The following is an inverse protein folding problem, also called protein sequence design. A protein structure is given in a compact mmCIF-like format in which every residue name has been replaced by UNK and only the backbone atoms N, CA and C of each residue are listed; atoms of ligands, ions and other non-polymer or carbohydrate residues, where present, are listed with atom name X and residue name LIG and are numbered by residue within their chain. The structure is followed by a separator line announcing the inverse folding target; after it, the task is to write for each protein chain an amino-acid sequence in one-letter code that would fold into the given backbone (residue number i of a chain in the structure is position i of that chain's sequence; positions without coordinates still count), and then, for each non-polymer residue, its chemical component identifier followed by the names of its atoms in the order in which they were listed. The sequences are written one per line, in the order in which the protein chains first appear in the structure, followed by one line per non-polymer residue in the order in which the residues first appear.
data_IF_547676567270
#
_entry.id   IF_547676567270
#
_cell.length_a   1.000
_cell.length_b   1.000
_cell.length_c   1.000
_cell.angle_alpha   90.00
_cell.angle_beta   90.00
_cell.angle_gamma   90.00
#
_symmetry.space_group_name_H-M   'P 1'
#
loop_
_entity.id
_entity.type
_entity.pdbx_description
1 polymer ?
#
# COMPACT_ATOMS: atom_id res chain seq x y z
N UNK A 1 3.82 18.07 17.45
CA UNK A 1 3.96 18.61 15.90
C UNK A 1 4.84 18.84 16.27
N UNK A 2 6.49 19.12 15.70
CA UNK A 2 6.96 19.75 15.30
C UNK A 2 7.45 19.78 14.13
N UNK A 3 7.38 20.89 13.13
CA UNK A 3 7.52 21.09 11.92
C UNK A 3 9.60 21.18 11.18
N UNK A 4 9.31 20.24 10.76
CA UNK A 4 10.74 20.85 9.54
C UNK A 4 11.01 21.35 8.05
N UNK A 5 11.51 22.62 8.05
CA UNK A 5 11.54 22.95 6.72
C UNK A 5 12.26 22.49 5.70
N UNK A 6 11.91 21.68 4.59
CA UNK A 6 12.49 21.35 3.29
C UNK A 6 12.12 22.59 2.16
N UNK A 7 13.64 22.98 1.67
CA UNK A 7 14.28 22.19 0.69
C UNK A 7 15.68 22.43 0.85
N UNK A 8 16.93 22.46 -0.11
CA UNK A 8 17.98 22.28 -0.03
C UNK A 8 18.21 21.68 -1.25
N UNK A 9 18.40 21.45 -2.16
CA UNK A 9 18.85 20.33 -3.34
C UNK A 9 19.98 20.93 -3.59
N UNK A 10 20.96 20.33 -3.40
CA UNK A 10 22.55 19.39 -3.69
C UNK A 10 22.87 18.98 -4.75
N UNK A 11 23.17 19.46 -5.98
CA UNK A 11 23.36 19.02 -7.34
C UNK A 11 24.92 18.98 -7.47
N UNK A 12 25.66 18.07 -7.09
CA UNK A 12 27.34 18.23 -7.18
C UNK A 12 27.48 17.31 -8.52
N UNK A 13 27.50 17.24 -9.68
CA UNK A 13 27.90 17.06 -11.03
C UNK A 13 29.14 18.11 -11.44
N UNK A 14 30.04 18.19 -11.00
CA UNK A 14 30.96 19.02 -11.84
C UNK A 14 31.58 17.78 -12.79
N UNK A 15 31.51 17.80 -13.77
CA UNK A 15 32.41 17.30 -14.84
C UNK A 15 33.14 18.40 -15.95
N UNK A 16 33.91 18.44 -15.67
CA UNK A 16 35.12 19.76 -15.91
C UNK A 16 34.80 19.52 -17.78
N UNK A 17 33.92 20.39 -18.15
CA UNK A 17 34.25 20.37 -19.56
C UNK A 17 34.92 22.18 -19.74
N UNK A 18 35.67 21.96 -20.69
CA UNK A 18 37.20 22.55 -21.10
C UNK A 18 36.60 23.23 -22.85
N UNK A 19 35.86 24.06 -22.46
CA UNK A 19 35.26 24.80 -23.72
C UNK A 19 36.21 25.92 -24.04
N UNK A 20 36.97 25.79 -25.45
CA UNK A 20 37.69 26.23 -25.94
C UNK A 20 37.23 27.50 -26.79
N UNK A 21 37.11 28.93 -26.19
CA UNK A 21 36.60 29.52 -27.15
C UNK A 21 37.20 30.12 -28.54
N UNK A 22 36.20 29.86 -29.68
CA UNK A 22 36.84 29.76 -31.23
C UNK A 22 36.74 31.25 -31.25
N UNK A 23 38.42 32.22 -31.19
CA UNK A 23 38.17 33.05 -31.61
C UNK A 23 38.19 33.37 -33.20
N UNK A 24 36.76 33.92 -33.35
CA UNK A 24 35.75 34.03 -34.45
C UNK A 24 36.40 35.44 -34.88
N UNK A 25 37.32 35.64 -36.40
CA UNK A 25 38.22 37.04 -36.36
C UNK A 25 37.21 37.99 -37.12
N UNK A 26 37.41 39.22 -35.89
CA UNK A 26 37.00 39.69 -35.93
C UNK A 26 37.67 41.06 -37.09
N UNK A 27 37.19 41.04 -38.48
CA UNK A 27 37.58 42.03 -39.19
C UNK A 27 37.14 43.24 -38.97
N UNK A 28 37.93 44.25 -38.46
CA UNK A 28 37.41 45.76 -38.20
C UNK A 28 38.47 46.59 -38.92
N UNK A 29 38.47 46.74 -40.28
CA UNK A 29 38.74 47.87 -41.21
C UNK A 29 38.50 49.46 -40.90
N UNK A 30 38.95 50.50 -40.38
CA UNK A 30 39.27 51.64 -40.66
C UNK A 30 39.93 52.50 -39.80
N UNK A 31 41.24 52.56 -40.19
CA UNK A 31 42.27 53.86 -39.93
C UNK A 31 42.88 54.33 -41.08
N UNK A 32 41.75 55.39 -41.18
CA UNK A 32 42.38 56.63 -42.30
C UNK A 32 43.76 57.54 -41.61
N UNK A 33 44.91 56.79 -41.96
CA UNK A 33 46.19 57.85 -41.55
C UNK A 33 46.85 58.43 -42.74
N UNK A 34 46.28 59.35 -43.55
CA UNK A 34 46.84 60.68 -44.45
C UNK A 34 48.82 60.33 -44.35
N UNK A 35 49.12 59.75 -44.82
CA UNK A 35 50.29 59.93 -45.45
C UNK A 35 50.87 60.88 -46.53
N UNK A 36 51.55 61.91 -44.87
CA UNK A 36 52.10 63.20 -45.52
C UNK A 36 53.10 63.19 -45.10
N UNK A 37 54.36 63.76 -46.09
CA UNK A 37 55.97 64.28 -46.47
C UNK A 37 57.00 63.58 -46.07
N UNK A 38 57.51 63.38 -47.06
CA UNK A 38 58.82 63.05 -47.18
C UNK A 38 59.72 64.17 -46.25
N UNK A 39 60.43 63.79 -45.81
CA UNK A 39 61.71 64.85 -45.03
C UNK A 39 63.05 63.91 -44.54
N UNK A 40 63.96 63.76 -46.25
CA UNK A 40 65.34 63.36 -45.73
C UNK A 40 66.06 64.93 -45.35
N UNK A 41 66.55 64.71 -43.76
CA UNK A 41 67.21 65.56 -43.41
C UNK A 41 67.57 64.39 -42.20
N UNK A 42 69.06 64.16 -42.19
CA UNK A 42 70.61 62.79 -41.45
C UNK A 42 70.26 63.41 -39.96
N UNK A 43 69.72 62.14 -39.45
CA UNK A 43 70.68 62.57 -37.74
C UNK A 43 70.88 60.76 -37.62
N UNK A 44 71.82 60.12 -38.29
CA UNK A 44 71.86 58.79 -38.20
C UNK A 44 73.04 58.70 -37.19
N UNK A 45 72.21 58.94 -35.96
CA UNK A 45 72.58 57.92 -34.94
C UNK A 45 72.95 56.78 -34.51
N UNK A 46 74.58 56.09 -35.13
CA UNK A 46 75.78 55.38 -35.14
C UNK A 46 75.53 54.70 -33.81
N UNK A 47 74.25 53.89 -33.70
CA UNK A 47 74.53 53.16 -32.35
C UNK A 47 75.58 51.93 -32.95
N UNK A 48 76.29 51.92 -31.98
CA UNK A 48 77.63 50.92 -32.96
C UNK A 48 76.38 49.28 -32.58
N UNK A 49 77.21 48.75 -33.80
CA UNK A 49 76.84 47.38 -33.96
C UNK A 49 76.65 46.67 -32.77
N UNK A 50 77.81 46.78 -31.88
CA UNK A 50 78.32 46.19 -30.90
C UNK A 50 77.02 46.43 -29.70
N UNK A 51 76.32 47.46 -29.67
CA UNK A 51 74.94 47.74 -28.28
C UNK A 51 73.75 46.89 -29.19
N UNK A 52 73.80 47.42 -30.65
CA UNK A 52 72.66 46.33 -30.97
C UNK A 52 72.87 45.18 -30.37
N UNK A 53 73.79 44.30 -30.93
CA UNK A 53 74.11 42.73 -30.59
C UNK A 53 73.74 42.50 -29.10
N UNK A 54 74.62 43.43 -28.51
CA UNK A 54 74.38 43.35 -26.58
C UNK A 54 72.68 43.47 -26.48
N UNK A 55 72.38 44.09 -26.93
CA UNK A 55 70.54 44.33 -26.69
C UNK A 55 69.89 42.80 -26.99
N UNK A 56 70.21 42.41 -28.51
CA UNK A 56 69.80 41.25 -28.65
C UNK A 56 70.00 39.88 -27.99
N UNK A 57 71.40 39.77 -27.20
CA UNK A 57 71.81 39.25 -26.40
C UNK A 57 71.27 38.87 -24.90
N UNK A 58 71.23 39.93 -24.56
CA UNK A 58 70.14 40.33 -23.41
C UNK A 58 68.88 39.68 -23.16
N UNK A 59 68.37 40.71 -24.63
CA UNK A 59 66.68 39.15 -24.56
C UNK A 59 67.21 38.38 -25.28
N UNK A 60 67.78 37.75 -25.67
CA UNK A 60 67.93 35.91 -25.70
C UNK A 60 68.29 35.59 -23.85
N UNK A 61 68.72 35.85 -23.75
CA UNK A 61 69.21 35.43 -22.29
C UNK A 61 67.73 35.91 -20.98
N UNK A 62 66.82 36.60 -21.44
CA UNK A 62 66.16 36.93 -20.76
C UNK A 62 65.58 35.94 -21.00
N UNK A 63 65.08 35.92 -22.73
CA UNK A 63 63.84 34.86 -22.62
C UNK A 63 64.74 33.13 -22.60
N UNK A 64 65.83 32.87 -22.79
CA UNK A 64 66.45 31.27 -22.18
C UNK A 64 65.74 31.53 -20.34
N UNK A 65 65.89 32.20 -19.85
CA UNK A 65 65.88 32.41 -18.37
C UNK A 65 64.43 32.44 -17.90
N UNK A 66 63.30 32.87 -18.76
CA UNK A 66 62.00 32.64 -18.63
C UNK A 66 61.55 31.35 -18.78
N UNK A 67 61.80 30.41 -20.45
CA UNK A 67 61.82 29.15 -20.68
C UNK A 67 62.43 28.23 -19.34
N UNK A 68 63.56 28.62 -18.57
CA UNK A 68 64.01 28.03 -17.46
C UNK A 68 62.75 28.01 -16.39
N UNK A 69 62.81 29.26 -15.91
CA UNK A 69 61.22 29.40 -14.83
C UNK A 69 60.08 28.40 -15.22
N UNK A 70 59.80 28.15 -16.40
CA UNK A 70 58.96 27.79 -17.05
C UNK A 70 58.61 26.11 -16.95
N UNK A 71 59.88 25.85 -17.27
CA UNK A 71 60.64 24.25 -17.02
C UNK A 71 60.45 23.92 -15.60
N UNK A 72 60.66 24.33 -15.20
CA UNK A 72 61.36 24.65 -13.28
C UNK A 72 59.59 24.12 -12.58
N UNK A 73 58.93 25.49 -12.99
CA UNK A 73 57.94 25.18 -12.62
C UNK A 73 56.86 24.38 -13.20
N UNK A 74 56.84 23.95 -13.85
CA UNK A 74 55.95 22.44 -14.75
C UNK A 74 56.34 21.19 -14.11
N UNK A 75 57.60 21.14 -13.77
CA UNK A 75 58.43 20.18 -13.32
C UNK A 75 57.60 19.69 -11.50
N UNK A 76 58.11 21.39 -10.96
CA UNK A 76 57.30 21.35 -9.69
C UNK A 76 55.60 20.67 -9.48
N UNK A 77 55.15 21.57 -10.31
CA UNK A 77 53.62 20.77 -10.47
C UNK A 77 53.66 19.85 -11.07
N UNK A 78 53.89 18.90 -11.78
CA UNK A 78 53.98 17.43 -11.96
C UNK A 78 54.49 16.70 -10.51
N UNK A 79 55.40 16.78 -9.89
CA UNK A 79 56.02 16.25 -8.70
C UNK A 79 54.72 16.37 -7.99
N UNK A 80 54.29 17.39 -7.23
CA UNK A 80 53.38 18.04 -6.58
C UNK A 80 52.18 16.96 -6.80
N UNK A 81 51.63 16.98 -8.10
CA UNK A 81 50.67 16.16 -8.69
C UNK A 81 50.42 14.94 -8.63
N UNK A 82 52.07 14.30 -8.39
CA UNK A 82 52.05 12.77 -8.72
C UNK A 82 52.26 12.72 -7.25
N UNK A 83 52.77 13.15 -6.02
CA UNK A 83 52.72 13.48 -5.08
C UNK A 83 51.03 13.00 -4.30
N UNK A 84 50.53 14.23 -4.52
CA UNK A 84 48.79 13.99 -4.22
C UNK A 84 48.18 12.46 -4.59
N UNK A 85 48.38 12.25 -5.88
CA UNK A 85 48.22 10.97 -6.46
C UNK A 85 48.52 9.62 -5.59
N UNK A 86 50.00 9.84 -5.32
CA UNK A 86 50.56 8.95 -4.64
C UNK A 86 49.97 8.60 -3.10
N UNK A 87 50.07 9.78 -2.37
CA UNK A 87 49.36 10.38 -1.20
C UNK A 87 47.74 9.29 -1.23
N UNK A 88 47.17 9.72 -2.05
CA UNK A 88 45.48 9.24 -1.96
C UNK A 88 45.70 7.35 -2.35
N UNK A 89 46.41 7.19 -3.23
CA UNK A 89 46.72 5.86 -3.74
C UNK A 89 47.44 4.70 -2.20
N UNK A 90 48.10 5.35 -1.35
CA UNK A 90 48.81 4.97 -0.05
C UNK A 90 47.39 5.02 0.48
N UNK A 91 46.51 6.15 0.78
CA UNK A 91 45.41 6.08 1.70
C UNK A 91 44.03 4.85 1.31
N UNK A 92 44.20 4.73 0.36
CA UNK A 92 43.28 3.54 -0.26
C UNK A 92 43.73 2.15 0.16
N UNK A 93 45.25 1.88 0.07
CA UNK A 93 46.14 0.63 0.38
C UNK A 93 45.84 0.83 1.50
N UNK A 94 46.17 1.58 2.14
CA UNK A 94 46.31 1.16 3.95
C UNK A 94 44.56 1.15 4.44
N UNK A 95 43.76 1.64 3.72
CA UNK A 95 42.31 1.28 4.01
C UNK A 95 41.75 1.96 4.87
N UNK A 96 42.56 3.86 4.98
CA UNK A 96 42.09 4.63 5.23
C UNK A 96 41.68 6.11 4.40
N UNK A 97 41.30 5.90 3.26
CA UNK A 97 40.45 6.36 2.54
C UNK A 97 38.96 7.08 2.89
N UNK A 98 38.84 8.72 3.93
CA UNK A 98 38.08 8.44 4.63
C UNK A 98 36.84 8.97 3.59
N UNK A 99 36.69 8.99 2.38
CA UNK A 99 35.46 8.75 0.85
C UNK A 99 34.88 8.06 1.33
N UNK A 100 35.50 6.89 1.58
CA UNK A 100 35.06 5.78 1.12
C UNK A 100 34.73 4.86 2.88
N UNK A 101 35.45 5.85 4.31
CA UNK A 101 35.14 5.07 5.52
C UNK A 101 33.59 5.41 5.56
N UNK A 102 33.20 7.61 5.36
CA UNK A 102 32.57 8.20 6.32
C UNK A 102 30.95 7.26 5.45
N UNK A 103 30.83 6.82 4.10
CA UNK A 103 29.49 6.30 3.78
C UNK A 103 29.63 4.66 3.96
N UNK A 104 30.72 4.18 4.19
CA UNK A 104 30.64 2.90 4.99
C UNK A 104 29.73 3.17 6.31
N UNK A 105 30.02 3.47 7.49
CA UNK A 105 29.79 3.59 8.72
C UNK A 105 28.61 4.24 8.39
N UNK A 106 27.73 4.88 7.67
CA UNK A 106 26.38 5.49 7.60
C UNK A 106 25.67 3.93 7.10
N UNK A 107 26.28 3.49 5.76
CA UNK A 107 25.27 2.46 5.95
C UNK A 107 25.79 1.03 6.81
N UNK A 108 27.03 1.17 7.22
CA UNK A 108 26.89 0.25 8.36
C UNK A 108 25.17 0.54 9.76
N UNK A 109 25.45 1.56 9.57
CA UNK A 109 24.37 2.30 11.30
C UNK A 109 22.82 2.24 10.70
N UNK A 110 22.44 2.45 9.23
CA UNK A 110 21.81 2.16 8.54
C UNK A 110 21.19 1.07 8.21
N UNK A 111 22.13 -0.24 8.15
CA UNK A 111 21.66 -1.66 8.46
C UNK A 111 21.07 -2.50 9.93
N UNK A 112 22.25 -1.65 10.97
CA UNK A 112 21.62 -2.13 12.10
C UNK A 112 20.50 -1.04 12.88
N UNK A 113 19.93 -0.16 11.83
CA UNK A 113 18.50 0.64 12.28
C UNK A 113 17.31 -0.52 11.73
N UNK A 114 18.07 -0.43 10.25
CA UNK A 114 16.75 -1.83 9.57
C UNK A 114 17.10 -2.98 10.26
N UNK A 115 17.46 -3.71 10.92
CA UNK A 115 17.82 -4.82 11.55
C UNK A 115 16.92 -4.49 13.35
N UNK A 116 17.24 -3.47 13.75
CA UNK A 116 16.60 -2.86 15.06
C UNK A 116 14.82 -3.16 15.09
N UNK A 117 14.56 -2.26 13.47
CA UNK A 117 13.04 -2.06 13.24
C UNK A 117 12.51 -3.31 12.98
N UNK A 118 13.02 -3.94 12.25
CA UNK A 118 12.59 -5.38 11.76
C UNK A 118 12.06 -6.59 13.14
N UNK A 119 13.51 -6.06 14.03
CA UNK A 119 12.95 -7.17 15.24
C UNK A 119 11.50 -6.72 16.15
N UNK A 120 11.77 -5.15 16.29
CA UNK A 120 10.29 -4.48 16.61
C UNK A 120 8.94 -4.90 16.18
N UNK A 121 9.20 -4.92 14.27
CA UNK A 121 8.16 -4.84 13.64
C UNK A 121 7.37 -6.39 13.88
N UNK A 122 8.71 -7.31 14.12
CA UNK A 122 8.23 -8.95 14.29
C UNK A 122 7.36 -8.66 15.49
N UNK A 123 7.92 -8.68 16.72
CA UNK A 123 7.28 -8.65 17.89
C UNK A 123 5.76 -8.13 18.16
N UNK A 124 5.95 -6.76 17.40
CA UNK A 124 4.29 -6.19 17.38
C UNK A 124 3.70 -7.06 16.54
N UNK A 125 3.88 -7.87 15.91
CA UNK A 125 3.09 -8.64 15.05
C UNK A 125 2.46 -10.24 15.46
N UNK A 126 3.42 -10.46 16.32
CA UNK A 126 3.45 -11.90 17.02
C UNK A 126 2.74 -11.23 18.75
N UNK A 127 2.40 -10.49 18.94
CA UNK A 127 1.42 -9.43 19.70
C UNK A 127 0.34 -9.33 19.14
N UNK A 128 0.31 -9.08 17.70
CA UNK A 128 -1.18 -8.89 17.30
C UNK A 128 -1.70 -9.97 17.34
N UNK A 129 -1.10 -10.97 17.01
CA UNK A 129 -1.87 -12.32 16.70
C UNK A 129 -1.99 -12.81 18.01
N UNK A 130 -1.28 -12.83 18.96
CA UNK A 130 -1.92 -13.37 20.09
C UNK A 130 -2.74 -12.72 20.81
N UNK A 131 -3.13 -11.17 20.82
CA UNK A 131 -4.30 -10.84 20.93
C UNK A 131 -5.34 -11.05 20.67
N UNK A 132 -5.66 -11.64 19.47
CA UNK A 132 -6.46 -12.02 18.33
C UNK A 132 -7.18 -13.19 18.66
N UNK A 133 -5.76 -14.32 19.28
CA UNK A 133 -6.18 -15.31 19.87
C UNK A 133 -6.64 -14.92 21.27
N UNK A 134 -6.14 -14.45 21.66
CA UNK A 134 -6.68 -14.17 23.24
C UNK A 134 -8.22 -13.99 23.31
N UNK A 135 -8.97 -12.88 22.10
CA UNK A 135 -10.01 -12.22 22.01
C UNK A 135 -10.53 -13.50 21.69
N UNK A 136 -10.72 -14.20 20.44
CA UNK A 136 -11.52 -15.15 19.84
C UNK A 136 -11.52 -16.20 21.06
N UNK A 137 -10.45 -16.78 21.80
CA UNK A 137 -10.91 -17.18 23.24
C UNK A 137 -11.79 -16.95 24.12
N UNK A 138 -12.06 -15.84 24.39
CA UNK A 138 -12.26 -15.38 24.90
C UNK A 138 -14.49 -14.89 24.54
N UNK A 139 -13.95 -14.77 23.41
CA UNK A 139 -15.67 -14.86 22.59
C UNK A 139 -15.87 -16.01 22.50
N UNK A 140 -15.60 -17.04 22.31
CA UNK A 140 -16.00 -18.70 22.30
C UNK A 140 -16.26 -19.23 23.62
N UNK A 141 -15.35 -18.53 24.51
CA UNK A 141 -15.85 -18.84 26.08
C UNK A 141 -17.22 -18.45 26.50
N UNK A 142 -17.59 -16.58 26.36
CA UNK A 142 -18.56 -16.31 26.80
C UNK A 142 -19.62 -16.39 25.77
N UNK A 143 -19.65 -16.96 24.64
CA UNK A 143 -20.73 -17.83 23.44
C UNK A 143 -21.12 -18.83 24.54
N UNK A 144 -20.27 -19.55 24.18
CA UNK A 144 -20.59 -21.44 25.45
C UNK A 144 -21.36 -21.10 26.53
N UNK A 145 -20.81 -20.29 27.56
CA UNK A 145 -21.47 -19.92 28.65
C UNK A 145 -23.11 -18.89 28.44
N UNK A 146 -23.12 -18.44 27.59
CA UNK A 146 -24.37 -17.64 27.09
C UNK A 146 -25.56 -18.69 26.81
N UNK A 147 -25.04 -20.08 26.02
CA UNK A 147 -25.95 -20.89 25.48
C UNK A 147 -26.19 -21.64 26.49
N UNK A 148 -25.19 -22.04 26.85
CA UNK A 148 -26.01 -23.14 27.90
C UNK A 148 -26.74 -22.75 29.41
N UNK A 149 -26.68 -21.05 29.51
CA UNK A 149 -27.59 -20.14 30.04
C UNK A 149 -29.01 -20.21 29.82
N UNK A 150 -28.74 -19.82 28.46
CA UNK A 150 -29.99 -20.14 27.40
C UNK A 150 -30.80 -21.30 27.20
N UNK A 151 -30.28 -22.37 27.46
CA UNK A 151 -30.53 -23.56 27.12
C UNK A 151 -31.33 -23.89 28.52
N UNK A 152 -30.53 -24.11 29.40
CA UNK A 152 -31.19 -23.71 30.96
C UNK A 152 -32.51 -23.49 31.54
N UNK A 153 -32.62 -21.80 30.81
CA UNK A 153 -33.59 -21.10 30.80
C UNK A 153 -34.88 -21.71 29.72
N UNK A 154 -34.29 -22.17 28.97
CA UNK A 154 -35.34 -22.46 27.86
C UNK A 154 -35.96 -23.89 28.49
N UNK A 155 -35.49 -24.78 28.71
CA UNK A 155 -36.12 -26.29 29.64
C UNK A 155 -36.52 -25.78 30.40
N UNK A 156 -36.36 -25.09 31.48
CA UNK A 156 -36.86 -24.48 32.72
C UNK A 156 -38.45 -23.70 32.38
N UNK A 157 -38.00 -22.55 31.37
CA UNK A 157 -39.51 -22.21 30.89
C UNK A 157 -40.85 -23.78 30.29
N UNK A 158 -40.33 -24.58 29.47
CA UNK A 158 -40.54 -25.41 29.10
C UNK A 158 -41.38 -26.54 29.96
N UNK A 159 -40.45 -26.63 31.17
CA UNK A 159 -41.18 -27.24 32.26
C UNK A 159 -42.22 -26.43 32.92
N UNK A 160 -42.43 -24.98 33.49
CA UNK A 160 -42.76 -24.24 34.17
C UNK A 160 -44.07 -24.20 33.03
N UNK A 161 -44.02 -24.13 31.73
CA UNK A 161 -45.07 -24.13 31.35
C UNK A 161 -46.33 -25.50 31.35
N UNK A 162 -45.50 -26.86 31.01
CA UNK A 162 -46.20 -27.86 31.63
C UNK A 162 -46.71 -28.48 32.00
N UNK A 163 -45.97 -27.32 33.57
CA UNK A 163 -47.18 -27.34 34.98
C UNK A 163 -48.08 -26.61 34.72
N UNK A 164 -47.54 -25.39 34.18
CA UNK A 164 -49.60 -24.49 34.24
C UNK A 164 -50.14 -25.29 33.21
N UNK A 165 -49.70 -25.96 32.42
CA UNK A 165 -51.42 -27.13 31.59
C UNK A 165 -51.76 -27.83 32.18
N UNK A 166 -50.93 -28.69 33.26
CA UNK A 166 -51.29 -29.63 34.18
C UNK A 166 -51.91 -28.99 35.13
N UNK A 167 -51.88 -28.34 36.07
CA UNK A 167 -52.98 -27.21 36.54
C UNK A 167 -54.03 -26.90 35.85
N UNK A 168 -54.11 -26.13 34.44
CA UNK A 168 -55.47 -25.99 33.82
C UNK A 168 -56.38 -26.89 33.64
N UNK A 169 -55.34 -28.00 33.34
CA UNK A 169 -56.30 -29.39 32.72
C UNK A 169 -56.64 -29.72 34.05
N UNK A 170 -56.25 -29.82 35.10
CA UNK A 170 -57.11 -30.50 36.57
C UNK A 170 -57.95 -29.27 37.35
N UNK A 171 -57.55 -27.82 36.92
CA UNK A 171 -59.09 -26.95 36.95
C UNK A 171 -60.06 -27.17 36.03
N UNK A 172 -59.72 -27.24 34.57
CA UNK A 172 -60.99 -27.68 33.89
C UNK A 172 -61.64 -28.82 34.16
N UNK A 173 -61.06 -30.26 34.16
CA UNK A 173 -62.03 -31.44 34.96
C UNK A 173 -62.57 -31.30 36.05
N UNK A 174 -62.05 -30.36 36.94
CA UNK A 174 -62.85 -30.22 38.50
C UNK A 174 -64.09 -28.95 37.88
N UNK A 175 -64.12 -28.09 37.03
CA UNK A 175 -65.45 -27.46 36.87
C UNK A 175 -66.07 -28.06 35.56
N UNK A 176 -65.53 -29.07 34.97
CA UNK A 176 -66.86 -29.87 33.66
C UNK A 176 -67.08 -31.13 34.90
N UNK A 177 -66.27 -31.75 35.82
CA UNK A 177 -66.81 -32.53 36.77
C UNK A 177 -68.30 -32.48 37.36
N UNK A 178 -67.86 -31.22 38.62
CA UNK A 178 -69.25 -30.65 38.87
C UNK A 178 -70.32 -29.90 37.74
N UNK A 179 -70.38 -29.85 36.73
CA UNK A 179 -70.95 -29.36 35.62
C UNK A 179 -71.80 -30.47 35.22
N UNK A 180 -71.17 -31.67 35.04
CA UNK A 180 -71.50 -33.21 34.66
C UNK A 180 -72.20 -34.14 35.91
N UNK A 181 -71.92 -33.67 37.16
CA UNK A 181 -72.67 -33.98 38.79
C UNK A 181 -73.89 -33.17 38.64
N UNK A 182 -73.88 -32.21 38.30
CA UNK A 182 -75.33 -31.65 38.59
C UNK A 182 -76.52 -31.71 37.92
N UNK A 183 -76.10 -32.65 36.01
CA UNK A 183 -76.84 -32.77 35.40
C UNK A 183 -77.77 -34.23 35.83
N UNK A 184 -76.72 -35.21 37.35
CA UNK A 184 -77.07 -36.54 37.50
C UNK A 184 -78.05 -36.24 38.74
N UNK A 185 -78.29 -35.64 39.16
CA UNK A 185 -79.31 -35.62 40.64
C UNK A 185 -80.89 -34.83 40.34
N UNK A 186 -80.70 -34.64 38.81
CA UNK A 186 -82.74 -34.12 38.64
C UNK A 186 -83.16 -35.67 37.56
N UNK A 187 -84.51 -36.31 38.50
CA UNK A 187 -85.07 -37.10 38.15
C UNK A 187 -85.02 -38.70 37.24
N UNK A 188 -85.22 -39.93 37.99
CA UNK A 188 -85.83 -40.97 37.57
C UNK A 188 -87.15 -40.70 36.87
N UNK A 189 -86.83 -40.91 35.62
CA UNK A 189 -87.94 -41.64 34.92
C UNK A 189 -87.78 -41.80 33.41
N UNK A 190 -87.92 -43.17 32.87
CA UNK A 190 -88.02 -44.12 31.89
C UNK A 190 -88.79 -43.53 30.59
N UNK A 191 -88.10 -43.89 29.35
CA UNK A 191 -89.00 -44.66 28.14
C UNK A 191 -87.34 -44.92 27.56
N UNK A 192 -87.55 -46.24 27.11
CA UNK A 192 -86.92 -46.73 25.80
C UNK A 192 -86.88 -45.65 24.48
N UNK A 193 -86.31 -45.90 24.00
CA UNK A 193 -86.46 -46.80 22.22
C UNK A 193 -85.43 -46.38 21.00
N UNK A 194 -85.01 -47.66 20.26
CA UNK A 194 -83.47 -47.77 20.15
C UNK A 194 -82.86 -47.67 18.47
N UNK A 195 -82.59 -46.84 18.03
CA UNK A 195 -81.99 -47.09 16.34
C UNK A 195 -80.71 -46.26 16.27
N UNK A 196 -79.92 -46.88 15.63
CA UNK A 196 -78.63 -46.59 15.16
C UNK A 196 -78.46 -46.17 13.69
N UNK A 197 -77.62 -45.31 12.88
CA UNK A 197 -76.48 -44.95 12.81
C UNK A 197 -75.88 -43.52 12.34
N UNK A 198 -74.78 -43.52 12.44
CA UNK A 198 -74.21 -42.07 12.31
C UNK A 198 -72.94 -41.92 11.95
N UNK A 199 -72.43 -42.99 11.72
CA UNK A 199 -71.15 -42.24 11.50
C UNK A 199 -70.53 -40.93 10.76
N UNK A 200 -70.07 -40.08 11.14
CA UNK A 200 -69.63 -38.87 10.69
C UNK A 200 -67.54 -38.85 10.73
N UNK A 201 -67.02 -39.49 9.84
CA UNK A 201 -65.90 -38.90 10.14
C UNK A 201 -65.45 -37.55 10.50
N UNK A 202 -64.40 -37.63 11.54
CA UNK A 202 -63.65 -36.56 12.10
C UNK A 202 -62.81 -35.99 10.77
N UNK A 203 -62.85 -34.60 10.11
CA UNK A 203 -61.76 -34.56 9.81
C UNK A 203 -60.24 -34.90 9.58
N UNK A 204 -59.34 -35.49 8.82
CA UNK A 204 -58.01 -35.73 8.92
C UNK A 204 -57.85 -34.36 9.14
N UNK A 205 -56.82 -33.75 10.46
CA UNK A 205 -55.95 -33.19 10.26
C UNK A 205 -54.79 -33.24 9.97
N UNK A 206 -54.27 -32.42 8.82
CA UNK A 206 -53.15 -33.11 8.27
C UNK A 206 -51.81 -32.45 9.34
N UNK A 207 -51.52 -33.02 10.28
CA UNK A 207 -50.47 -32.98 11.11
C UNK A 207 -49.09 -33.03 10.30
N UNK A 208 -48.36 -32.07 9.94
CA UNK A 208 -46.98 -31.99 9.16
C UNK A 208 -46.57 -30.69 8.80
N UNK A 209 -45.27 -30.73 8.56
CA UNK A 209 -45.07 -29.39 8.27
C UNK A 209 -45.01 -28.48 7.50
N UNK A 210 -45.97 -27.39 7.37
CA UNK A 210 -46.41 -26.28 6.40
C UNK A 210 -45.61 -25.58 5.88
N UNK A 211 -45.04 -26.14 4.61
CA UNK A 211 -44.26 -25.11 3.91
C UNK A 211 -44.75 -23.82 3.40
N UNK A 212 -44.69 -22.60 4.20
CA UNK A 212 -45.18 -21.31 3.56
C UNK A 212 -44.50 -20.72 2.79
N UNK A 213 -45.26 -21.06 1.45
CA UNK A 213 -44.44 -20.17 0.14
C UNK A 213 -44.78 -19.12 0.49
N UNK A 214 -45.39 -18.47 1.32
CA UNK A 214 -45.68 -16.72 1.30
C UNK A 214 -44.91 -16.22 2.54
N UNK A 215 -44.11 -15.41 2.43
CA UNK A 215 -43.04 -14.65 3.32
C UNK A 215 -44.39 -13.35 4.15
N UNK A 216 -44.30 -13.15 5.26
CA UNK A 216 -45.52 -12.39 6.07
C UNK A 216 -45.01 -10.80 5.69
N UNK A 217 -45.54 -10.21 5.50
CA UNK A 217 -45.89 -8.92 4.89
C UNK A 217 -44.56 -8.08 5.73
N UNK A 218 -44.36 -8.65 7.13
CA UNK A 218 -42.97 -7.77 7.89
C UNK A 218 -41.65 -7.98 6.87
N UNK A 219 -41.22 -9.27 6.61
CA UNK A 219 -39.98 -9.98 5.87
C UNK A 219 -40.08 -9.33 4.34
N UNK A 220 -41.37 -8.93 3.98
CA UNK A 220 -41.30 -8.55 2.58
C UNK A 220 -40.82 -7.21 2.75
N UNK A 221 -41.30 -6.08 3.91
CA UNK A 221 -40.98 -5.32 3.82
C UNK A 221 -39.80 -4.59 4.38
N UNK A 222 -38.95 -5.53 5.21
CA UNK A 222 -37.74 -5.34 5.32
C UNK A 222 -36.83 -5.80 4.40
N UNK A 223 -37.22 -6.96 3.67
CA UNK A 223 -36.16 -6.97 2.73
C UNK A 223 -36.36 -5.70 1.28
N UNK A 224 -37.63 -5.15 1.36
CA UNK A 224 -37.62 -3.69 0.55
C UNK A 224 -36.71 -2.88 1.23
N UNK A 225 -37.23 -2.54 2.09
CA UNK A 225 -35.89 -1.59 3.00
C UNK A 225 -34.45 -1.80 2.50
N UNK A 226 -34.23 -2.78 2.71
CA UNK A 226 -32.60 -3.56 2.96
C UNK A 226 -32.21 -3.20 0.79
N UNK A 227 -33.22 -3.65 0.19
CA UNK A 227 -32.96 -3.32 -1.18
C UNK A 227 -32.98 -2.04 -1.67
N UNK A 228 -34.00 -0.91 -0.97
CA UNK A 228 -33.53 0.31 -1.05
C UNK A 228 -32.48 0.96 -1.05
N UNK A 229 -32.23 0.74 0.46
CA UNK A 229 -30.93 1.12 1.30
C UNK A 229 -29.38 0.65 0.04
N UNK A 230 -29.40 -0.89 -0.25
CA UNK A 230 -28.39 -1.28 -1.69
C UNK A 230 -28.14 -0.48 -2.71
N UNK A 231 -29.32 -0.09 -3.10
CA UNK A 231 -30.06 0.71 -4.69
C UNK A 231 -29.37 2.14 -4.18
N UNK A 232 -29.55 2.65 -3.16
CA UNK A 232 -29.24 4.18 -2.50
C UNK A 232 -27.31 4.08 -2.76
N UNK A 233 -26.65 2.92 -2.00
CA UNK A 233 -25.27 2.69 -1.73
C UNK A 233 -24.44 1.79 -3.96
N UNK A 234 -25.05 1.47 -4.27
CA UNK A 234 -25.16 1.66 -5.63
C UNK A 234 -25.94 2.82 -6.72
N UNK A 235 -25.44 4.02 -6.13
CA UNK A 235 -25.83 5.44 -7.11
C UNK A 235 -25.32 4.95 -8.81
N UNK A 236 -25.82 5.34 -9.57
CA UNK A 236 -25.64 5.08 -11.43
C UNK A 236 -24.21 6.33 -11.13
N UNK A 237 -23.34 6.14 -12.06
CA UNK A 237 -21.75 7.17 -12.11
C UNK A 237 -22.22 7.83 -13.52
N UNK A 238 -22.69 9.17 -12.51
CA UNK A 238 -22.90 9.98 -13.93
C UNK A 238 -21.58 10.68 -13.99
N UNK A 239 -21.38 9.78 -15.37
CA UNK A 239 -19.84 10.55 -16.39
C UNK A 239 -20.22 11.58 -16.45
N UNK A 240 -19.63 12.79 -15.70
CA UNK A 240 -19.54 14.52 -16.21
C UNK A 240 -18.18 14.37 -16.40
N UNK A 241 -17.69 14.45 -17.86
CA UNK A 241 -16.60 15.16 -18.42
C UNK A 241 -16.67 16.72 -17.86
N UNK A 242 -15.11 16.42 -17.20
CA UNK A 242 -14.80 17.86 -17.34
C UNK A 242 -12.67 17.56 -16.90
N UNK A 243 -12.43 17.44 -17.81
CA UNK A 243 -11.13 18.28 -17.41
C UNK A 243 -9.96 17.92 -16.59
N UNK A 244 -8.60 17.39 -16.73
CA UNK A 244 -7.41 16.37 -16.46
C UNK A 244 -7.09 16.37 -15.03
N UNK A 245 -7.36 15.08 -14.26
CA UNK A 245 -6.95 14.87 -12.97
C UNK A 245 -6.44 13.82 -13.73
N UNK A 246 -4.95 13.43 -13.77
CA UNK A 246 -4.66 12.28 -13.43
C UNK A 246 -4.86 11.16 -12.53
N UNK A 247 -5.46 10.11 -12.03
CA UNK A 247 -5.63 9.20 -11.31
C UNK A 247 -4.67 7.63 -12.01
N UNK A 248 -3.34 8.07 -11.10
CA UNK A 248 -2.80 6.69 -11.28
C UNK A 248 -2.81 5.89 -10.49
N UNK A 249 -4.69 5.41 -10.89
CA UNK A 249 -5.10 4.01 -10.03
C UNK A 249 -4.86 2.97 -11.39
N UNK A 250 -3.88 2.15 -10.59
CA UNK A 250 -4.29 1.00 -11.67
C UNK A 250 -5.54 0.22 -11.26
N UNK A 251 -6.24 0.77 -12.29
CA UNK A 251 -7.84 -0.27 -12.12
C UNK A 251 -7.18 -1.93 -12.58
N UNK A 252 -7.25 -2.45 -11.48
CA UNK A 252 -6.49 -3.96 -12.04
C UNK A 252 -8.04 -4.65 -12.36
N UNK A 253 -8.20 -4.73 -13.37
CA UNK A 253 -9.42 -5.88 -14.37
C UNK A 253 -9.20 -7.12 -14.11
N UNK A 254 -9.98 -7.73 -12.98
CA UNK A 254 -10.02 -8.63 -13.14
C UNK A 254 -10.99 -9.84 -13.77
N UNK A 255 -11.07 -10.38 -14.96
CA UNK A 255 -12.49 -11.15 -15.47
C UNK A 255 -11.81 -12.48 -15.56
N UNK A 256 -12.72 -13.24 -15.38
CA UNK A 256 -13.03 -15.00 -15.47
C UNK A 256 -13.69 -15.03 -16.57
N UNK A 257 -12.98 -15.68 -18.00
CA UNK A 257 -13.46 -16.15 -18.94
C UNK A 257 -13.19 -17.79 -19.08
N UNK A 258 -13.69 -18.92 -19.23
CA UNK A 258 -13.86 -20.07 -19.67
C UNK A 258 -12.63 -21.06 -18.66
N UNK A 259 -13.41 -20.79 -17.37
CA UNK A 259 -12.45 -21.52 -16.63
C UNK A 259 -10.78 -20.66 -16.55
N UNK A 260 -10.66 -19.65 -16.68
CA UNK A 260 -9.05 -18.58 -16.76
C UNK A 260 -9.96 -17.81 -15.94
N UNK A 261 -8.13 -17.25 -15.62
CA UNK A 261 -8.35 -15.76 -14.82
C UNK A 261 -7.77 -14.87 -15.56
N UNK A 262 -8.56 -13.78 -15.95
CA UNK A 262 -7.62 -12.65 -16.77
C UNK A 262 -7.27 -11.64 -15.66
N UNK A 263 -5.84 -11.16 -15.22
CA UNK A 263 -5.41 -10.05 -14.35
C UNK A 263 -4.08 -9.42 -15.22
N UNK A 264 -4.14 -8.28 -14.71
CA UNK A 264 -2.80 -7.60 -15.74
C UNK A 264 -2.33 -7.60 -16.59
N UNK A 265 -3.17 -7.79 -17.79
CA UNK A 265 -3.19 -8.70 -19.17
C UNK A 265 -2.85 -9.70 -19.40
N UNK A 266 -3.16 -10.47 -18.54
CA UNK A 266 -2.45 -12.08 -18.05
C UNK A 266 -3.37 -12.86 -18.08
N UNK A 267 -3.38 -14.28 -18.79
CA UNK A 267 -4.20 -15.07 -18.55
C UNK A 267 -3.62 -16.36 -17.74
N UNK A 268 -4.26 -16.59 -16.61
CA UNK A 268 -3.64 -17.56 -15.71
C UNK A 268 -4.61 -18.88 -15.54
N UNK A 269 -4.30 -20.32 -15.69
CA UNK A 269 -4.97 -21.19 -15.34
C UNK A 269 -5.02 -21.47 -13.59
N UNK A 270 -5.90 -22.50 -13.39
CA UNK A 270 -5.97 -23.18 -12.16
C UNK A 270 -4.73 -23.58 -11.66
N UNK A 271 -4.17 -23.28 -10.33
CA UNK A 271 -2.71 -23.83 -9.63
C UNK A 271 -1.79 -23.06 -10.26
N UNK A 272 -1.68 -21.71 -11.27
CA UNK A 272 -0.99 -21.07 -11.50
C UNK A 272 -1.24 -19.85 -10.03
N UNK A 273 0.38 -19.40 -10.20
CA UNK A 273 0.41 -18.39 -8.85
C UNK A 273 0.57 -16.57 -9.40
N UNK A 274 0.15 -16.37 -8.22
CA UNK A 274 -0.26 -14.69 -9.13
C UNK A 274 0.56 -13.95 -8.25
N UNK A 275 1.58 -12.68 -8.44
CA UNK A 275 2.15 -12.11 -7.77
C UNK A 275 1.28 -10.39 -7.56
N UNK A 276 0.80 -10.29 -6.48
CA UNK A 276 0.23 -9.09 -6.72
C UNK A 276 1.32 -7.61 -5.74
N UNK A 277 2.01 -6.87 -6.40
CA UNK A 277 2.54 -5.91 -5.40
C UNK A 277 1.68 -4.82 -5.22
N UNK A 278 0.61 -4.45 -3.99
CA UNK A 278 0.77 -3.14 -3.96
C UNK A 278 2.16 -2.19 -2.98
N UNK A 279 1.97 -1.12 -3.96
CA UNK A 279 2.50 -0.23 -3.50
C UNK A 279 2.98 0.21 -2.30
N UNK A 280 2.53 -0.23 -1.02
CA UNK A 280 3.32 -0.02 0.20
C UNK A 280 2.79 -1.20 1.09
N UNK A 281 2.68 -2.78 0.56
CA UNK A 281 2.24 -3.64 0.68
C UNK A 281 3.79 -4.89 0.50
N UNK A 282 4.28 -5.63 1.24
CA UNK A 282 4.97 -7.06 0.75
C UNK A 282 4.75 -7.82 -0.81
N UNK A 283 5.31 -8.34 -1.21
CA UNK A 283 4.22 -8.72 -2.43
C UNK A 283 3.69 -10.32 -2.69
N UNK A 284 2.55 -9.94 -1.92
CA UNK A 284 1.78 -11.87 -1.51
C UNK A 284 1.61 -12.15 -2.89
N UNK A 285 1.64 -13.35 -2.99
CA UNK A 285 1.60 -14.86 -3.78
C UNK A 285 0.41 -15.07 -3.33
N UNK A 286 -0.61 -14.92 -4.61
CA UNK A 286 -2.12 -15.93 -4.38
C UNK A 286 -1.66 -17.01 -5.26
N UNK A 287 -2.59 -18.11 -5.28
CA UNK A 287 -2.43 -19.54 -6.47
C UNK A 287 -4.37 -19.65 -6.76
N UNK A 288 -4.68 -19.43 -7.90
CA UNK A 288 -5.56 -19.67 -8.28
C UNK A 288 -6.50 -20.93 -8.03
N UNK A 289 -7.18 -20.55 -7.06
CA UNK A 289 -7.31 -21.99 -6.75
C UNK A 289 -9.24 -22.23 -7.23
N UNK A 290 -9.88 -21.54 -7.37
CA UNK A 290 -11.30 -21.44 -8.21
C UNK A 290 -11.60 -20.47 -8.91
N UNK A 291 -11.87 -20.58 -10.12
CA UNK A 291 -12.40 -19.28 -11.20
C UNK A 291 -13.80 -18.88 -10.58
N UNK A 292 -14.15 -18.71 -9.40
CA UNK A 292 -15.46 -18.41 -9.15
C UNK A 292 -15.20 -17.17 -8.05
N UNK A 293 -16.12 -15.62 -8.68
CA UNK A 293 -15.80 -14.75 -8.14
C UNK A 293 -15.19 -14.14 -6.62
N UNK A 294 -15.02 -14.82 -5.52
CA UNK A 294 -15.32 -14.15 -4.53
C UNK A 294 -14.75 -15.58 -3.86
N UNK A 295 -13.42 -16.17 -3.94
CA UNK A 295 -12.59 -17.12 -3.21
C UNK A 295 -10.91 -16.77 -3.47
N UNK A 296 -10.84 -15.60 -2.89
CA UNK A 296 -8.87 -16.19 -3.01
C UNK A 296 -8.71 -16.77 -1.53
N UNK A 297 -8.03 -17.76 -1.44
CA UNK A 297 -7.33 -18.38 -0.17
C UNK A 297 -6.03 -17.55 -0.07
N UNK A 298 -5.80 -17.27 0.94
CA UNK A 298 -4.20 -16.77 1.51
C UNK A 298 -3.19 -18.32 1.42
N UNK A 299 -1.94 -18.39 0.91
CA UNK A 299 -1.12 -19.35 1.17
C UNK A 299 -0.31 -18.81 2.47
N UNK A 300 -0.57 -19.51 3.77
CA UNK A 300 0.19 -19.17 5.36
C UNK A 300 2.06 -19.75 4.27
#
# INVERSE_FOLDING_TARGET
MPVHPRDRKENNHEEMDVDYPEQEASSSDEEDSVSSSASEDGDTSDMDDEDCERRRMECLDEMTNLEKQFTDLKDHLYKERLTQVDLKLQEVIAGSALEYLEPLVTLQENMQIRTKVAGIYRELCLESVRNKYDCEMQAASQHWESEKLLLFDTVQGELEEKIRRLEEDRHSIDITSELWNDGLQSKKNKKKDPLSPGKKKKPVVVSGPYIVYMLQDLDILEDWTAIRKAMASVGPHRVKVDAPVKPERHHHVARSEDGRLFYDNKWYSRGQAICISRKDEYPTRYVCVCVIQQLFCPQE
#
